data_IF_641374319364
#
_entry.id   IF_641374319364
#
_cell.length_a   1.000
_cell.length_b   1.000
_cell.length_c   1.000
_cell.angle_alpha   90.00
_cell.angle_beta   90.00
_cell.angle_gamma   90.00
#
_symmetry.space_group_name_H-M   'P 1'
#
loop_
_entity.id
_entity.type
_entity.pdbx_description
1 polymer ?
#
# COMPACT_ATOMS: atom_id res chain seq x y z
N UNK A 1 33.10 14.18 -28.99
CA UNK A 1 31.78 14.02 -28.63
C UNK A 1 31.61 12.45 -27.78
N UNK A 2 30.87 12.43 -26.71
CA UNK A 2 31.07 11.10 -25.85
C UNK A 2 29.77 10.57 -26.54
N UNK A 3 29.02 9.64 -26.47
CA UNK A 3 27.93 8.94 -26.58
C UNK A 3 26.56 8.96 -25.69
N UNK A 4 25.96 10.53 -25.65
CA UNK A 4 25.02 10.29 -24.86
C UNK A 4 24.27 9.61 -24.20
N UNK A 5 24.02 7.77 -24.64
CA UNK A 5 23.41 7.00 -24.96
C UNK A 5 24.20 5.82 -24.23
N UNK A 6 25.71 5.78 -24.27
CA UNK A 6 26.86 5.09 -23.97
C UNK A 6 26.24 4.16 -22.95
N UNK A 7 27.15 2.79 -22.81
CA UNK A 7 26.72 1.78 -21.79
C UNK A 7 26.80 2.50 -20.57
N UNK A 8 27.43 3.49 -19.97
CA UNK A 8 27.19 4.03 -18.75
C UNK A 8 25.81 4.44 -18.20
N UNK A 9 25.05 5.36 -19.20
CA UNK A 9 23.67 5.42 -19.30
C UNK A 9 22.55 4.09 -19.24
N UNK A 10 22.83 3.34 -19.58
CA UNK A 10 22.53 1.97 -20.04
C UNK A 10 22.03 1.06 -18.50
N UNK A 11 23.74 0.90 -18.25
CA UNK A 11 24.29 0.85 -16.72
C UNK A 11 23.38 0.99 -15.79
N UNK A 12 23.49 2.59 -15.88
CA UNK A 12 22.48 3.14 -15.05
C UNK A 12 20.60 3.04 -14.56
N UNK A 13 20.58 3.05 -16.27
CA UNK A 13 18.57 2.64 -16.58
C UNK A 13 18.53 1.50 -15.58
N UNK A 14 19.72 0.21 -16.16
CA UNK A 14 19.43 -0.82 -15.49
C UNK A 14 19.57 -0.94 -14.14
N UNK A 15 20.07 -0.41 -13.43
CA UNK A 15 20.48 -0.27 -11.92
C UNK A 15 19.03 0.59 -11.45
N UNK A 16 18.44 1.67 -11.49
CA UNK A 16 17.49 2.05 -11.31
C UNK A 16 16.13 0.83 -11.44
N UNK A 17 16.29 0.64 -12.56
CA UNK A 17 15.11 -0.40 -12.42
C UNK A 17 15.01 -2.10 -11.63
N UNK A 18 16.18 -2.21 -11.33
CA UNK A 18 16.54 -3.19 -10.94
C UNK A 18 16.36 -2.96 -9.55
N UNK A 19 16.77 -2.16 -8.86
CA UNK A 19 16.52 -1.53 -7.63
C UNK A 19 14.93 -1.24 -7.49
N UNK A 20 14.04 -0.85 -8.82
CA UNK A 20 12.60 -0.61 -8.62
C UNK A 20 12.12 -1.90 -8.52
N UNK A 21 12.20 -3.17 -9.24
CA UNK A 21 11.93 -4.23 -9.18
C UNK A 21 12.34 -5.08 -7.92
N UNK A 22 13.43 -4.53 -6.66
CA UNK A 22 13.66 -5.06 -5.94
C UNK A 22 12.67 -4.30 -4.46
N UNK A 23 12.42 -2.99 -4.91
CA UNK A 23 11.51 -2.56 -3.89
C UNK A 23 10.06 -2.92 -3.98
N UNK A 24 9.24 -3.18 -4.78
CA UNK A 24 8.39 -3.93 -5.88
C UNK A 24 7.98 -4.99 -4.86
N UNK A 25 9.59 -5.97 -4.97
CA UNK A 25 8.98 -7.23 -4.55
C UNK A 25 9.12 -7.57 -2.87
N UNK A 26 9.90 -6.55 -2.09
CA UNK A 26 9.30 -5.73 -0.60
C UNK A 26 7.85 -5.75 -0.66
N UNK A 27 7.46 -4.43 -1.23
CA UNK A 27 6.37 -4.08 -0.56
C UNK A 27 5.11 -4.78 -1.40
N UNK A 28 5.45 -6.12 -1.80
CA UNK A 28 4.34 -6.88 -2.53
C UNK A 28 4.56 -7.99 -1.21
N UNK A 29 5.83 -8.23 -0.61
CA UNK A 29 5.97 -9.22 0.60
C UNK A 29 5.15 -8.89 1.87
N UNK A 30 5.20 -7.50 2.08
CA UNK A 30 4.18 -6.47 2.82
C UNK A 30 3.21 -6.94 2.92
N UNK A 31 2.53 -6.61 1.88
CA UNK A 31 1.40 -6.52 1.35
C UNK A 31 0.44 -7.99 1.71
N UNK A 32 1.36 -9.48 1.70
CA UNK A 32 1.02 -9.96 2.02
C UNK A 32 1.28 -10.89 2.87
N UNK A 33 2.54 -10.52 3.90
CA UNK A 33 2.44 -9.94 5.53
C UNK A 33 1.17 -9.63 6.16
N UNK A 34 0.46 -8.25 5.63
CA UNK A 34 -0.49 -8.19 6.34
C UNK A 34 -1.53 -8.84 6.10
N UNK A 35 -1.35 -9.46 5.13
CA UNK A 35 -3.27 -10.24 4.63
C UNK A 35 -3.59 -11.28 5.58
N UNK A 36 -1.93 -11.85 5.63
CA UNK A 36 -1.67 -12.91 6.68
C UNK A 36 -2.51 -12.97 8.29
N UNK A 37 -2.18 -11.43 8.02
CA UNK A 37 -1.57 -10.98 10.16
C UNK A 37 -3.41 -10.82 9.95
N UNK A 38 -3.74 -10.07 9.56
CA UNK A 38 -5.62 -9.80 9.12
C UNK A 38 -5.92 -10.75 9.58
N UNK A 39 -5.71 -12.34 8.48
CA UNK A 39 -6.72 -13.37 8.57
C UNK A 39 -6.62 -13.93 10.35
N UNK A 40 -5.19 -13.90 10.75
CA UNK A 40 -4.84 -14.02 11.67
C UNK A 40 -5.51 -13.71 13.14
N UNK A 41 -5.59 -12.28 12.90
CA UNK A 41 -6.37 -11.56 14.40
C UNK A 41 -8.04 -11.59 14.19
N UNK A 42 -8.44 -11.67 12.90
CA UNK A 42 -9.77 -11.71 12.68
C UNK A 42 -10.54 -13.43 13.09
N UNK A 43 -9.61 -14.23 12.74
CA UNK A 43 -9.64 -15.43 13.64
C UNK A 43 -9.68 -15.47 15.04
N UNK A 44 -8.60 -14.94 15.59
CA UNK A 44 -8.17 -14.62 17.59
C UNK A 44 -9.17 -13.86 17.68
N UNK A 45 -10.15 -12.89 16.84
CA UNK A 45 -11.37 -12.20 17.66
C UNK A 45 -12.24 -13.09 17.65
N UNK A 46 -12.53 -13.52 16.86
CA UNK A 46 -13.65 -14.50 16.99
C UNK A 46 -13.34 -15.89 17.96
N UNK A 47 -12.27 -16.61 18.19
CA UNK A 47 -11.98 -17.64 19.69
C UNK A 47 -12.41 -17.01 20.30
N UNK A 48 -11.66 -15.62 20.47
CA UNK A 48 -11.86 -14.71 21.97
C UNK A 48 -13.35 -14.39 22.28
N UNK A 49 -14.29 -14.10 21.28
CA UNK A 49 -15.39 -13.95 21.24
C UNK A 49 -16.42 -15.19 21.50
N UNK A 50 -16.09 -16.22 21.25
CA UNK A 50 -16.40 -17.50 21.86
C UNK A 50 -15.78 -17.98 23.23
N UNK A 51 -14.78 -17.93 23.09
CA UNK A 51 -14.28 -18.33 24.35
C UNK A 51 -15.21 -17.52 25.46
N UNK A 52 -15.40 -16.09 25.32
CA UNK A 52 -15.83 -15.64 26.54
C UNK A 52 -17.35 -15.10 26.64
N UNK A 53 -17.68 -15.88 25.13
CA UNK A 53 -19.28 -16.31 25.70
C UNK A 53 -20.03 -17.73 26.37
N UNK A 54 -19.25 -18.34 25.77
CA UNK A 54 -19.01 -19.58 26.56
C UNK A 54 -18.96 -19.83 28.02
N UNK A 55 -17.65 -18.78 28.06
CA UNK A 55 -17.23 -18.63 29.85
C UNK A 55 -18.89 -17.84 30.54
N UNK A 56 -19.10 -17.09 29.91
CA UNK A 56 -20.41 -16.62 30.43
C UNK A 56 -21.53 -17.44 31.12
N UNK A 57 -21.84 -18.03 29.50
CA UNK A 57 -23.05 -18.75 29.46
C UNK A 57 -22.53 -20.26 30.71
N UNK A 58 -21.65 -20.40 31.07
CA UNK A 58 -20.89 -21.71 31.80
C UNK A 58 -21.20 -20.74 33.66
N UNK A 59 -20.73 -19.73 33.55
CA UNK A 59 -21.02 -19.00 34.99
C UNK A 59 -21.98 -18.54 34.92
N UNK A 60 -23.38 -18.75 33.99
CA UNK A 60 -24.53 -18.08 34.52
C UNK A 60 -25.40 -19.72 34.97
N UNK A 61 -24.67 -21.15 34.18
CA UNK A 61 -25.48 -22.32 34.49
C UNK A 61 -24.88 -22.50 35.95
N UNK A 62 -23.74 -22.51 36.22
CA UNK A 62 -22.95 -23.05 37.55
C UNK A 62 -23.84 -21.96 38.85
N UNK A 63 -24.39 -20.99 38.81
CA UNK A 63 -24.85 -19.68 39.13
C UNK A 63 -26.36 -20.48 39.81
N UNK A 64 -27.18 -20.56 38.25
CA UNK A 64 -28.36 -21.62 38.27
C UNK A 64 -28.48 -22.75 39.24
N UNK A 65 -27.51 -23.20 38.97
CA UNK A 65 -27.82 -24.90 40.01
C UNK A 65 -27.26 -24.44 41.59
N UNK A 66 -26.51 -23.38 41.99
CA UNK A 66 -26.05 -23.50 43.42
C UNK A 66 -27.14 -22.58 44.12
N UNK A 67 -28.30 -21.62 43.28
CA UNK A 67 -29.54 -21.12 43.51
C UNK A 67 -30.74 -21.92 43.92
N UNK A 68 -30.50 -23.47 43.67
CA UNK A 68 -31.69 -24.53 43.38
C UNK A 68 -31.21 -25.41 44.82
N UNK A 69 -29.66 -25.49 44.70
CA UNK A 69 -29.57 -26.44 45.88
C UNK A 69 -29.42 -25.49 47.27
N UNK A 70 -28.92 -24.54 47.43
CA UNK A 70 -29.61 -23.26 48.91
C UNK A 70 -29.84 -22.28 48.77
N UNK A 71 -31.67 -22.44 48.92
CA UNK A 71 -32.11 -21.30 48.68
C UNK A 71 -32.18 -20.15 49.41
N UNK A 72 -32.23 -19.91 50.65
CA UNK A 72 -31.41 -19.11 51.12
C UNK A 72 -30.33 -18.06 50.79
N UNK A 73 -29.53 -18.59 50.48
CA UNK A 73 -28.02 -17.64 49.65
C UNK A 73 -28.77 -17.41 48.24
N UNK A 74 -30.08 -17.63 47.46
CA UNK A 74 -30.11 -17.08 46.25
C UNK A 74 -29.93 -15.73 46.07
N UNK A 75 -30.39 -14.66 47.40
CA UNK A 75 -29.89 -13.18 47.15
C UNK A 75 -28.82 -13.17 46.81
N UNK A 76 -27.87 -13.47 47.50
CA UNK A 76 -26.79 -13.10 47.70
C UNK A 76 -25.05 -13.72 46.29
N UNK A 77 -26.13 -15.14 45.82
CA UNK A 77 -25.63 -15.30 44.50
C UNK A 77 -26.05 -14.92 43.54
N UNK A 78 -27.30 -13.98 43.65
CA UNK A 78 -27.41 -13.20 42.21
C UNK A 78 -26.99 -12.17 42.78
N UNK A 79 -26.84 -11.31 43.71
CA UNK A 79 -25.79 -10.00 43.54
C UNK A 79 -24.43 -10.49 43.30
N UNK A 80 -23.60 -11.35 43.61
CA UNK A 80 -21.96 -11.60 43.01
C UNK A 80 -22.17 -12.42 41.29
N UNK A 81 -23.14 -12.74 41.26
CA UNK A 81 -23.64 -13.16 39.54
C UNK A 81 -23.57 -12.41 39.11
N UNK A 82 -24.51 -11.03 39.48
CA UNK A 82 -24.67 -9.87 38.66
C UNK A 82 -23.41 -8.92 38.51
N UNK A 83 -22.69 -8.60 40.07
CA UNK A 83 -21.41 -8.08 39.80
C UNK A 83 -20.93 -8.76 38.73
N UNK A 84 -19.76 -10.04 39.06
CA UNK A 84 -18.94 -10.98 38.59
C UNK A 84 -19.23 -10.72 36.93
N UNK A 85 -20.69 -11.13 36.42
CA UNK A 85 -20.87 -11.00 35.27
C UNK A 85 -20.48 -9.76 34.10
N UNK A 86 -20.97 -8.56 35.02
CA UNK A 86 -20.74 -7.46 34.84
C UNK A 86 -18.97 -6.89 34.54
N UNK A 87 -18.45 -7.83 35.55
CA UNK A 87 -17.10 -7.48 35.38
C UNK A 87 -16.56 -7.99 34.21
N UNK A 88 -16.96 -9.95 33.68
CA UNK A 88 -16.38 -10.03 32.98
C UNK A 88 -16.81 -9.71 31.66
N UNK A 89 -18.37 -9.49 31.37
CA UNK A 89 -18.56 -9.40 29.98
C UNK A 89 -18.37 -7.59 29.86
N UNK A 90 -18.54 -6.64 30.93
CA UNK A 90 -18.34 -5.49 30.93
C UNK A 90 -16.97 -4.59 30.56
N UNK A 91 -16.07 -5.36 31.58
CA UNK A 91 -15.10 -4.14 31.21
C UNK A 91 -13.54 -5.06 30.89
N UNK A 92 -13.49 -6.58 30.99
CA UNK A 92 -12.53 -7.17 30.17
C UNK A 92 -12.87 -7.70 29.08
N UNK A 93 -13.52 -8.02 28.93
CA UNK A 93 -14.37 -8.64 27.26
C UNK A 93 -14.20 -7.54 26.33
N UNK A 94 -15.19 -6.54 26.77
CA UNK A 94 -14.97 -4.84 25.76
C UNK A 94 -13.63 -4.42 25.64
N UNK A 95 -12.91 -4.70 26.53
CA UNK A 95 -11.13 -3.92 25.97
C UNK A 95 -10.55 -4.72 25.35
N UNK A 96 -10.58 -6.35 25.74
CA UNK A 96 -10.03 -7.26 24.71
C UNK A 96 -10.67 -6.84 23.37
N UNK A 97 -11.92 -6.74 23.05
CA UNK A 97 -12.80 -6.45 21.63
C UNK A 97 -12.07 -5.29 21.31
N UNK A 98 -12.26 -4.47 22.20
CA UNK A 98 -11.63 -3.10 21.27
C UNK A 98 -9.97 -2.69 21.34
N UNK A 99 -9.54 -3.55 22.09
CA UNK A 99 -7.62 -3.57 21.86
C UNK A 99 -7.65 -4.57 20.41
N UNK A 100 -8.08 -5.45 19.93
CA UNK A 100 -7.99 -6.47 18.59
C UNK A 100 -8.81 -6.08 17.50
N UNK A 101 -9.97 -4.84 18.00
CA UNK A 101 -10.86 -3.96 16.88
C UNK A 101 -9.68 -2.81 16.41
N UNK A 102 -9.23 -1.96 17.36
CA UNK A 102 -7.81 -1.14 17.16
C UNK A 102 -6.74 -2.12 16.33
N UNK A 103 -6.25 -3.08 16.31
CA UNK A 103 -5.31 -3.38 16.09
C UNK A 103 -5.95 -3.88 14.73
N UNK A 104 -6.96 -4.26 14.39
CA UNK A 104 -7.42 -4.73 12.70
C UNK A 104 -7.49 -3.42 12.22
N UNK A 105 -8.01 -1.80 12.38
CA UNK A 105 -8.27 -0.82 11.83
C UNK A 105 -7.00 -0.40 11.70
N UNK A 106 -5.60 -0.64 12.19
CA UNK A 106 -4.32 -0.20 12.03
C UNK A 106 -3.92 -0.85 10.88
N UNK A 107 -4.03 -2.30 10.86
CA UNK A 107 -3.60 -2.83 10.00
C UNK A 107 -4.26 -2.43 8.43
N UNK A 108 -5.43 -2.31 8.90
CA UNK A 108 -6.30 -1.81 7.30
C UNK A 108 -5.53 -0.72 6.81
N UNK A 109 -5.42 0.19 7.76
CA UNK A 109 -4.88 1.55 7.34
C UNK A 109 -3.40 1.51 6.49
N UNK A 110 -2.19 0.65 7.34
CA UNK A 110 -1.34 -0.08 6.71
C UNK A 110 -1.40 -0.54 5.10
N UNK A 111 -2.10 -1.45 5.00
CA UNK A 111 -2.72 -2.35 4.14
C UNK A 111 -2.83 -1.52 2.70
N UNK A 112 -3.52 -0.42 3.19
CA UNK A 112 -4.34 0.44 1.98
C UNK A 112 -3.17 1.25 1.61
N UNK A 113 -2.09 1.86 2.40
CA UNK A 113 -0.52 2.28 2.17
C UNK A 113 -0.12 1.82 1.36
N UNK A 114 0.34 0.34 1.60
CA UNK A 114 1.10 -0.50 1.07
C UNK A 114 0.32 -0.57 -0.58
N UNK A 115 -1.21 -0.97 -0.31
CA UNK A 115 -1.75 -0.82 -1.80
C UNK A 115 -1.72 -0.05 -2.82
N UNK A 116 -2.21 1.54 -2.06
CA UNK A 116 -1.41 2.73 -2.90
C UNK A 116 0.16 2.24 -3.56
N UNK A 117 1.44 1.68 -2.65
CA UNK A 117 2.51 1.89 -3.09
C UNK A 117 2.79 1.00 -4.25
N UNK A 118 2.35 -0.16 -4.16
CA UNK A 118 2.06 -1.29 -4.82
C UNK A 118 1.32 -0.73 -6.33
N UNK A 119 0.66 -0.07 -6.66
CA UNK A 119 -0.55 0.44 -7.62
C UNK A 119 0.83 1.44 -8.19
N UNK A 120 1.61 2.69 -7.86
CA UNK A 120 2.20 3.79 -7.87
C UNK A 120 3.53 2.69 -8.63
N UNK A 121 4.37 2.19 -7.66
CA UNK A 121 5.44 1.47 -8.08
C UNK A 121 5.13 0.83 -9.35
N UNK A 122 3.68 -0.09 -9.50
CA UNK A 122 3.44 -0.80 -10.78
C UNK A 122 3.47 -0.03 -11.84
N UNK A 123 2.81 1.14 -12.34
CA UNK A 123 2.85 2.27 -13.16
C UNK A 123 4.11 2.84 -13.50
N UNK A 124 4.72 2.94 -11.95
CA UNK A 124 5.97 3.44 -12.74
C UNK A 124 7.20 2.46 -13.16
N UNK A 125 7.19 1.07 -13.20
CA UNK A 125 8.09 0.01 -13.84
C UNK A 125 7.05 0.17 -15.14
N UNK A 126 6.28 -0.27 -15.22
CA UNK A 126 5.94 0.14 -16.80
C UNK A 126 6.44 1.46 -17.78
N UNK A 127 6.32 2.69 -16.88
CA UNK A 127 6.61 3.87 -17.51
C UNK A 127 8.49 3.76 -18.26
N UNK A 128 8.82 2.87 -16.81
CA UNK A 128 10.49 2.73 -16.74
C UNK A 128 10.77 1.96 -17.89
N UNK A 129 10.20 0.68 -18.62
CA UNK A 129 10.29 0.11 -19.59
C UNK A 129 9.82 0.39 -20.50
N UNK A 130 8.66 1.21 -21.12
CA UNK A 130 8.28 2.18 -22.08
C UNK A 130 9.46 2.73 -22.53
N UNK A 131 9.62 3.77 -21.60
CA UNK A 131 10.97 4.65 -21.78
C UNK A 131 12.54 3.47 -22.39
N UNK A 132 12.76 2.52 -22.06
CA UNK A 132 13.90 2.00 -22.14
C UNK A 132 14.00 1.28 -23.61
N UNK A 133 12.12 1.10 -24.21
CA UNK A 133 12.31 0.81 -25.53
C UNK A 133 12.19 1.63 -27.03
N UNK A 134 11.81 2.87 -25.84
CA UNK A 134 11.73 3.83 -26.71
C UNK A 134 13.23 4.53 -27.03
N UNK A 135 14.37 4.65 -25.89
CA UNK A 135 16.02 5.03 -25.84
C UNK A 135 16.30 3.58 -26.75
N UNK A 136 16.13 2.63 -26.75
CA UNK A 136 16.82 1.33 -27.80
C UNK A 136 15.94 1.65 -29.37
N UNK A 137 14.96 2.58 -29.72
CA UNK A 137 14.29 2.59 -31.13
C UNK A 137 15.03 3.63 -31.65
N UNK A 138 15.57 4.74 -30.91
CA UNK A 138 16.43 6.25 -31.05
C UNK A 138 18.23 5.34 -31.58
N UNK A 139 18.18 4.47 -30.39
CA UNK A 139 19.58 4.39 -31.01
C UNK A 139 19.77 3.36 -32.14
N UNK A 140 18.78 3.03 -32.64
CA UNK A 140 18.70 1.92 -33.52
C UNK A 140 18.29 3.15 -35.04
N UNK A 141 17.58 4.07 -34.81
CA UNK A 141 17.06 5.35 -36.05
C UNK A 141 18.60 6.02 -36.12
N UNK A 142 19.43 6.74 -34.98
CA UNK A 142 20.88 6.95 -34.76
C UNK A 142 21.54 6.08 -36.17
N UNK A 143 21.72 4.55 -35.69
CA UNK A 143 22.69 3.95 -36.42
C UNK A 143 22.32 4.16 -37.74
N UNK A 144 20.99 3.82 -38.34
CA UNK A 144 20.67 3.97 -39.62
C UNK A 144 21.14 5.10 -40.32
N UNK A 145 20.57 6.31 -39.55
CA UNK A 145 21.09 7.41 -40.05
C UNK A 145 22.90 7.26 -40.22
N UNK A 146 23.39 6.56 -39.85
CA UNK A 146 25.06 6.97 -39.90
C UNK A 146 25.04 6.01 -40.83
N UNK A 147 24.93 4.88 -40.88
CA UNK A 147 24.91 3.82 -42.35
C UNK A 147 24.37 4.38 -43.24
N UNK A 148 23.66 5.64 -43.69
CA UNK A 148 23.33 5.77 -44.82
C UNK A 148 23.98 7.36 -45.05
N UNK A 149 23.86 8.12 -43.96
CA UNK A 149 25.10 8.79 -44.62
C UNK A 149 26.66 9.03 -44.86
N UNK A 150 27.22 7.78 -44.40
CA UNK A 150 28.32 7.04 -44.52
C UNK A 150 27.97 6.16 -46.02
N UNK A 151 27.37 5.80 -46.52
CA UNK A 151 27.02 5.38 -47.69
C UNK A 151 26.96 6.46 -48.67
N UNK A 152 26.54 7.80 -48.32
CA UNK A 152 26.13 8.86 -48.93
C UNK A 152 27.20 8.94 -49.83
N UNK A 153 27.96 9.49 -49.06
CA UNK A 153 29.58 9.55 -49.02
C UNK A 153 30.72 8.88 -49.65
N UNK A 154 30.55 8.08 -49.57
CA UNK A 154 31.24 6.23 -50.25
C UNK A 154 30.51 6.28 -51.64
N UNK A 155 29.59 6.60 -51.87
CA UNK A 155 28.60 6.44 -53.16
C UNK A 155 28.55 7.77 -53.91
N UNK A 156 29.20 8.35 -54.94
CA UNK A 156 28.89 9.71 -55.09
C UNK A 156 28.38 10.06 -56.80
N UNK A 157 27.33 8.50 -56.98
CA UNK A 157 26.49 8.51 -57.81
C UNK A 157 25.04 8.97 -57.52
N UNK A 158 24.37 10.67 -58.69
CA UNK A 158 23.64 11.17 -57.68
C UNK A 158 22.14 10.53 -57.79
N UNK A 159 21.98 9.97 -58.52
CA UNK A 159 20.72 8.72 -58.13
C UNK A 159 20.30 7.89 -56.89
N UNK A 160 21.96 7.86 -56.37
CA UNK A 160 21.91 6.41 -55.26
C UNK A 160 22.06 7.44 -53.82
N UNK A 161 22.42 8.84 -54.36
CA UNK A 161 22.38 10.03 -53.20
C UNK A 161 21.67 10.58 -52.96
N UNK A 162 20.42 10.59 -53.67
CA UNK A 162 19.45 11.32 -53.54
C UNK A 162 18.50 10.32 -53.04
N UNK A 163 18.54 8.93 -53.21
CA UNK A 163 17.45 8.16 -52.70
C UNK A 163 18.56 8.13 -50.80
N UNK A 164 19.08 7.76 -50.37
CA UNK A 164 20.02 7.60 -49.17
C UNK A 164 19.45 9.16 -48.56
N UNK A 165 19.05 10.07 -48.90
CA UNK A 165 19.28 11.55 -48.87
C UNK A 165 17.50 11.59 -48.45
N UNK A 166 16.69 11.25 -48.87
CA UNK A 166 15.57 10.46 -48.94
C UNK A 166 14.98 9.83 -47.16
N UNK A 167 16.11 8.41 -47.38
CA UNK A 167 16.04 7.56 -46.13
C UNK A 167 16.82 8.08 -44.84
N UNK A 168 17.51 9.21 -45.17
CA UNK A 168 18.02 9.77 -44.04
C UNK A 168 17.23 10.56 -43.63
N UNK A 169 16.11 11.70 -44.25
CA UNK A 169 14.89 12.48 -43.46
C UNK A 169 14.09 11.53 -42.42
N UNK A 170 14.35 10.60 -43.44
CA UNK A 170 12.71 9.79 -42.91
C UNK A 170 12.98 8.99 -41.77
N UNK A 171 14.09 8.77 -41.71
CA UNK A 171 15.22 8.63 -39.89
C UNK A 171 15.27 9.27 -39.00
N UNK A 172 15.06 10.86 -39.48
CA UNK A 172 15.31 11.91 -38.71
C UNK A 172 14.38 11.97 -38.24
N UNK A 173 12.84 11.93 -39.06
CA UNK A 173 11.83 12.12 -38.62
C UNK A 173 11.03 11.20 -37.69
N UNK A 174 11.37 9.60 -37.91
CA UNK A 174 11.17 9.41 -36.58
C UNK A 174 11.97 9.20 -35.49
N UNK A 175 12.95 9.35 -35.63
CA UNK A 175 14.17 9.93 -34.78
C UNK A 175 13.56 11.04 -33.81
N UNK A 176 12.87 11.73 -34.26
CA UNK A 176 12.52 13.24 -33.84
C UNK A 176 10.84 13.05 -32.64
N UNK A 177 10.12 11.80 -33.47
CA UNK A 177 9.05 11.69 -33.31
C UNK A 177 9.24 10.79 -31.59
N UNK A 178 10.63 9.62 -31.49
CA UNK A 178 10.60 8.78 -31.05
C UNK A 178 11.04 9.67 -29.61
N UNK A 179 12.11 11.09 -29.51
CA UNK A 179 12.41 11.96 -28.47
C UNK A 179 11.53 12.28 -28.16
N UNK A 180 10.15 12.88 -28.53
CA UNK A 180 8.77 13.13 -28.14
C UNK A 180 7.97 12.37 -27.24
N UNK A 181 8.39 10.64 -28.04
CA UNK A 181 7.26 9.70 -27.19
C UNK A 181 8.39 9.48 -25.78
N UNK A 182 9.38 9.75 -25.78
CA UNK A 182 10.40 9.53 -24.84
C UNK A 182 10.01 10.70 -23.47
N UNK A 183 10.09 11.74 -24.16
CA UNK A 183 9.66 13.48 -23.02
C UNK A 183 8.67 12.52 -22.65
N UNK A 184 7.34 12.20 -23.23
CA UNK A 184 5.81 11.97 -23.09
C UNK A 184 6.14 11.28 -21.64
N UNK A 185 6.71 9.91 -21.60
CA UNK A 185 6.54 8.80 -21.07
C UNK A 185 7.70 9.21 -19.91
N UNK A 186 8.42 10.03 -19.85
CA UNK A 186 8.94 10.53 -18.75
C UNK A 186 8.22 11.69 -18.05
N UNK A 187 7.38 12.42 -18.34
CA UNK A 187 6.60 13.25 -17.92
C UNK A 187 5.73 12.58 -16.62
N UNK A 188 4.69 11.61 -17.59
CA UNK A 188 4.00 10.23 -16.83
C UNK A 188 4.66 9.86 -16.14
N UNK A 189 5.76 9.43 -16.16
CA UNK A 189 6.82 8.54 -14.85
C UNK A 189 6.61 9.56 -13.55
N UNK A 190 7.20 10.74 -14.54
CA UNK A 190 7.72 11.68 -13.19
C UNK A 190 6.09 12.01 -12.45
N UNK A 191 4.81 12.32 -13.24
CA UNK A 191 3.86 12.73 -12.55
C UNK A 191 3.42 11.57 -11.80
N UNK A 192 3.68 10.16 -12.04
CA UNK A 192 3.15 8.98 -11.17
C UNK A 192 3.90 9.08 -9.94
N UNK A 193 5.18 9.13 -10.00
CA UNK A 193 5.68 9.26 -8.57
C UNK A 193 5.62 10.40 -7.73
N UNK A 194 4.91 11.85 -8.43
CA UNK A 194 4.87 12.56 -7.70
C UNK A 194 3.04 12.48 -6.87
N UNK A 195 2.39 11.66 -8.19
CA UNK A 195 1.15 11.97 -7.09
C UNK A 195 1.03 10.16 -6.59
N UNK A 196 1.80 9.46 -6.45
CA UNK A 196 1.45 8.18 -5.38
C UNK A 196 2.42 8.52 -4.19
N UNK A 197 3.31 9.64 -3.98
CA UNK A 197 3.91 10.13 -2.84
C UNK A 197 3.27 11.28 -2.10
N UNK A 198 1.95 12.09 -3.10
CA UNK A 198 0.84 12.97 -2.29
C UNK A 198 -0.22 11.66 -1.98
N UNK A 199 -0.82 11.15 -2.54
CA UNK A 199 -1.35 10.02 -2.17
C UNK A 199 -1.15 9.43 -0.89
N UNK A 200 0.29 8.87 -0.61
CA UNK A 200 0.52 8.15 0.48
C UNK A 200 0.46 9.15 1.88
N UNK A 201 1.04 10.40 1.23
CA UNK A 201 0.97 11.57 2.59
C UNK A 201 -0.92 12.07 2.82
N UNK A 202 -1.01 12.64 1.66
CA UNK A 202 -2.84 12.35 1.69
C UNK A 202 -3.82 11.56 2.62
N UNK A 203 -3.23 10.12 2.49
CA UNK A 203 -3.77 8.93 3.86
C UNK A 203 -2.97 8.95 4.67
N UNK A 204 -1.72 9.34 4.72
CA UNK A 204 -1.56 9.61 6.52
C UNK A 204 -1.43 10.57 7.14
N UNK A 205 -2.13 11.97 6.52
CA UNK A 205 -2.44 12.86 7.10
C UNK A 205 -3.89 12.69 7.90
N UNK A 206 -4.86 12.02 7.19
CA UNK A 206 -5.99 12.11 7.21
C UNK A 206 -6.43 11.04 8.20
N UNK A 207 -5.67 10.23 7.82
CA UNK A 207 -5.37 9.03 9.44
C UNK A 207 -4.97 9.58 10.70
N UNK A 208 -4.06 10.30 10.39
CA UNK A 208 -3.82 11.18 11.96
C UNK A 208 -5.02 11.86 12.39
N UNK A 209 -5.39 12.90 11.77
CA UNK A 209 -6.56 13.81 12.19
C UNK A 209 -7.77 12.91 12.56
N UNK A 210 -7.77 11.94 12.22
CA UNK A 210 -9.10 10.58 12.32
C UNK A 210 -8.47 10.43 13.81
N UNK A 211 -7.82 9.79 13.47
CA UNK A 211 -6.78 9.16 15.29
C UNK A 211 -6.99 10.35 16.62
N UNK A 212 -6.74 11.53 16.05
CA UNK A 212 -6.45 12.87 17.42
C UNK A 212 -8.40 12.68 17.45
N UNK A 213 -9.29 13.11 16.32
CA UNK A 213 -10.71 13.47 17.29
C UNK A 213 -11.55 12.23 17.53
N UNK A 214 -11.07 10.92 17.53
CA UNK A 214 -11.72 9.51 18.26
C UNK A 214 -10.53 10.24 20.02
N UNK A 215 -9.94 9.99 20.09
CA UNK A 215 -9.09 10.12 21.52
C UNK A 215 -9.37 11.49 22.02
N UNK A 216 -10.18 12.21 21.02
CA UNK A 216 -10.61 13.47 22.08
C UNK A 216 -12.34 13.28 23.01
N UNK A 217 -12.87 12.31 21.50
CA UNK A 217 -14.18 11.82 21.64
C UNK A 217 -14.08 10.34 23.04
N UNK A 218 -13.37 9.71 23.04
CA UNK A 218 -13.03 8.80 24.26
C UNK A 218 -12.77 9.21 25.48
N UNK A 219 -11.94 10.91 25.60
CA UNK A 219 -11.17 11.43 26.70
C UNK A 219 -12.74 12.24 27.18
N UNK A 220 -13.36 12.67 26.57
CA UNK A 220 -14.82 13.15 26.78
C UNK A 220 -15.98 12.32 27.50
N UNK A 221 -16.27 11.04 27.46
CA UNK A 221 -16.81 10.20 27.87
C UNK A 221 -16.15 9.36 29.07
N UNK A 222 -15.03 9.53 29.04
CA UNK A 222 -14.43 8.67 30.20
C UNK A 222 -14.46 10.04 31.59
N UNK A 223 -14.30 11.00 30.93
CA UNK A 223 -14.70 12.21 32.00
C UNK A 223 -15.94 12.38 32.46
N UNK A 224 -17.00 12.10 31.57
CA UNK A 224 -18.21 12.02 31.73
C UNK A 224 -18.87 10.93 32.75
N UNK A 225 -18.17 9.72 32.69
CA UNK A 225 -18.39 8.81 33.27
C UNK A 225 -17.62 9.10 34.79
N UNK A 226 -16.34 9.67 35.18
CA UNK A 226 -15.94 9.48 36.29
C UNK A 226 -16.95 10.85 37.02
N UNK A 227 -17.32 11.91 36.65
CA UNK A 227 -18.04 12.79 37.00
C UNK A 227 -19.74 12.04 37.84
N UNK A 228 -19.78 11.48 36.88
CA UNK A 228 -21.29 10.51 37.61
C UNK A 228 -21.08 9.50 38.64
N UNK A 229 -20.01 9.05 38.98
CA UNK A 229 -19.59 8.09 40.41
C UNK A 229 -19.15 9.04 41.60
N UNK A 230 -19.15 10.43 41.23
CA UNK A 230 -18.79 11.59 42.52
C UNK A 230 -20.31 11.88 42.99
N UNK A 231 -21.27 12.01 42.67
CA UNK A 231 -22.56 11.95 43.34
C UNK A 231 -23.29 10.47 43.83
N UNK A 232 -22.84 10.07 44.72
CA UNK A 232 -23.87 9.44 45.83
C UNK A 232 -23.00 9.53 47.09
#
# INVERSE_FOLDING_TARGET
>A
MGDPFGDEYKNQMKSVHDEQIILFEKVHELALKLDSKKKILKRRRRLVTIVYATAAMSFVAVQICLCVVIPPLGPYVALAAGIGLSYVIGTVGVMVHAVLKNRENDLDRQKEVVDIMFDNTKVNIQGTNTINSLVDKLINSLSLILVNVEGAVVKREEEAVKLRMEAIRDEVEAFATAIKEVGEAVATCNSCVASGKLQVLEHITNSMSSKGKKLHVLERITNKMSSKGKKK
#
